data_IF_981253502526
#
_entry.id   IF_981253502526
#
_cell.length_a   1.000
_cell.length_b   1.000
_cell.length_c   1.000
_cell.angle_alpha   90.00
_cell.angle_beta   90.00
_cell.angle_gamma   90.00
#
_symmetry.space_group_name_H-M   'P 1'
#
loop_
_entity.id
_entity.type
_entity.pdbx_description
1 polymer ?
#
# COMPACT_ATOMS: atom_id res chain seq x y z
N UNK A 1 -43.68 -15.80 -26.81
CA UNK A 1 -44.19 -14.57 -24.94
C UNK A 1 -42.69 -15.46 -24.08
N UNK A 2 -41.41 -14.74 -23.92
CA UNK A 2 -40.64 -15.37 -23.55
C UNK A 2 -40.09 -13.88 -22.82
N UNK A 3 -40.00 -14.14 -21.00
CA UNK A 3 -40.11 -13.38 -19.99
C UNK A 3 -38.96 -12.70 -20.29
N UNK A 4 -38.38 -11.37 -20.00
CA UNK A 4 -37.52 -10.68 -19.60
C UNK A 4 -37.36 -10.70 -18.11
N UNK A 5 -36.24 -11.09 -18.13
CA UNK A 5 -35.14 -11.28 -16.54
C UNK A 5 -34.50 -9.28 -16.47
N UNK A 6 -35.24 -9.19 -15.34
CA UNK A 6 -34.29 -8.13 -14.83
C UNK A 6 -33.17 -8.24 -14.57
N UNK A 7 -31.71 -7.53 -15.24
CA UNK A 7 -30.29 -7.95 -14.90
C UNK A 7 -30.39 -6.99 -13.86
N UNK A 8 -30.53 -7.16 -12.36
CA UNK A 8 -30.38 -6.22 -11.07
C UNK A 8 -28.52 -6.14 -11.31
N UNK A 9 -28.12 -4.93 -11.69
CA UNK A 9 -27.14 -4.43 -11.71
C UNK A 9 -26.74 -3.75 -10.30
N UNK A 10 -26.00 -4.89 -9.32
CA UNK A 10 -25.66 -4.84 -7.80
C UNK A 10 -24.63 -3.88 -7.93
N UNK A 11 -24.81 -2.16 -7.51
CA UNK A 11 -23.71 -1.31 -7.28
C UNK A 11 -23.25 -2.18 -5.87
N UNK A 12 -21.83 -2.15 -6.12
CA UNK A 12 -20.94 -2.51 -5.26
C UNK A 12 -20.20 -1.27 -4.56
N UNK A 13 -21.37 -0.62 -3.46
CA UNK A 13 -20.52 0.21 -2.79
C UNK A 13 -19.74 -0.32 -1.85
N UNK A 14 -18.21 -0.46 -2.09
CA UNK A 14 -16.71 -0.71 -1.47
C UNK A 14 -17.13 0.33 -0.13
N UNK A 15 -17.54 -0.08 0.36
CA UNK A 15 -17.73 0.49 2.12
C UNK A 15 -15.86 1.23 2.06
N UNK A 16 -16.25 2.31 2.40
CA UNK A 16 -14.80 2.90 2.94
C UNK A 16 -14.22 2.68 4.14
N UNK A 17 -12.60 2.17 4.09
CA UNK A 17 -11.61 0.89 5.06
C UNK A 17 -12.08 1.91 6.14
N UNK A 18 -11.88 1.06 7.20
CA UNK A 18 -12.17 1.97 8.77
C UNK A 18 -10.85 2.56 8.85
N UNK A 19 -11.02 3.71 9.51
CA UNK A 19 -9.93 5.25 9.39
C UNK A 19 -8.49 4.97 10.01
N UNK A 20 -8.04 3.25 10.68
CA UNK A 20 -7.20 2.81 10.74
C UNK A 20 -6.24 1.93 9.69
N UNK A 21 -6.70 1.89 8.60
CA UNK A 21 -6.63 0.95 7.63
C UNK A 21 -5.66 1.18 7.10
N UNK A 22 -4.06 0.21 6.75
CA UNK A 22 -3.09 0.43 6.38
C UNK A 22 -3.01 1.26 5.16
N UNK A 23 -4.01 1.35 4.18
CA UNK A 23 -4.10 1.65 3.00
C UNK A 23 -5.56 1.88 2.69
N UNK A 24 -5.73 3.01 1.90
CA UNK A 24 -7.40 3.93 2.21
C UNK A 24 -8.23 3.21 0.53
N UNK A 25 -7.39 2.23 0.06
CA UNK A 25 -7.76 1.74 -1.33
C UNK A 25 -7.84 0.17 -1.00
N UNK A 26 -7.04 -0.17 -0.87
CA UNK A 26 -7.00 -1.94 -0.29
C UNK A 26 -7.01 -2.41 0.90
N UNK A 27 -7.80 -0.88 2.02
CA UNK A 27 -7.84 -1.29 3.28
C UNK A 27 -6.54 -2.39 4.04
N UNK A 28 -7.20 -3.22 4.95
CA UNK A 28 -5.99 -4.35 5.15
C UNK A 28 -5.85 -5.52 4.56
N UNK A 29 -6.18 -5.98 3.22
CA UNK A 29 -6.09 -6.95 2.48
C UNK A 29 -4.51 -7.40 2.53
N UNK A 30 -3.71 -6.37 2.68
CA UNK A 30 -2.27 -7.28 2.89
C UNK A 30 -1.78 -7.93 3.17
N UNK A 31 -2.52 -7.44 4.94
CA UNK A 31 -2.36 -8.22 5.76
C UNK A 31 -3.04 -9.57 5.77
N UNK A 32 -4.17 -9.56 5.75
CA UNK A 32 -5.24 -10.38 5.74
C UNK A 32 -4.71 -11.61 4.29
N UNK A 33 -4.30 -11.14 3.29
CA UNK A 33 -3.43 -12.28 2.25
C UNK A 33 -2.11 -13.06 3.24
N UNK A 34 -1.21 -12.48 3.69
CA UNK A 34 -0.66 -12.64 4.52
C UNK A 34 -0.77 -13.87 5.83
N UNK A 35 -1.40 -13.30 6.26
CA UNK A 35 -2.10 -14.10 7.54
C UNK A 35 -3.20 -14.72 8.22
N UNK A 36 -4.15 -14.46 6.94
CA UNK A 36 -5.44 -15.14 6.83
C UNK A 36 -6.35 -14.63 7.86
N UNK A 37 -6.15 -13.52 8.91
CA UNK A 37 -6.91 -12.42 9.70
C UNK A 37 -6.80 -11.22 8.95
N UNK A 38 -7.70 -10.27 9.75
CA UNK A 38 -7.48 -8.97 10.17
C UNK A 38 -6.24 -8.67 10.82
N UNK A 39 -5.48 -7.59 10.78
CA UNK A 39 -4.53 -6.91 11.89
C UNK A 39 -5.46 -6.74 13.51
N UNK A 40 -4.95 -7.35 14.70
CA UNK A 40 -5.31 -6.30 15.89
C UNK A 40 -4.38 -5.43 16.36
N UNK A 41 -4.60 -4.85 17.06
CA UNK A 41 -4.91 -3.38 17.84
C UNK A 41 -3.35 -3.34 18.34
N UNK A 42 -2.90 -4.87 18.61
CA UNK A 42 -1.62 -4.85 19.41
C UNK A 42 -0.50 -4.95 18.13
N UNK A 43 -0.84 -4.83 16.75
CA UNK A 43 0.33 -5.48 15.44
C UNK A 43 0.98 -3.90 15.78
N UNK A 44 2.36 -3.56 15.69
CA UNK A 44 2.89 -2.75 15.51
C UNK A 44 2.75 -2.09 13.67
N UNK A 45 2.44 -1.26 13.88
CA UNK A 45 2.48 -0.10 12.60
C UNK A 45 3.47 -0.44 11.67
N UNK A 46 4.70 -0.43 12.71
CA UNK A 46 6.24 -0.90 11.32
C UNK A 46 5.63 -2.65 10.58
N UNK A 47 5.25 -3.24 11.40
CA UNK A 47 5.20 -4.44 10.60
C UNK A 47 3.93 -4.58 9.74
N UNK A 48 2.99 -3.99 9.62
CA UNK A 48 1.63 -3.52 9.02
C UNK A 48 2.52 -2.75 7.45
N UNK A 49 2.91 -1.87 7.86
CA UNK A 49 3.57 -1.34 6.91
C UNK A 49 4.66 -1.80 5.79
N UNK A 50 5.55 -2.89 6.75
CA UNK A 50 6.50 -3.91 6.27
C UNK A 50 5.62 -4.75 4.69
N UNK A 51 4.60 -5.62 5.42
CA UNK A 51 3.72 -6.30 4.91
C UNK A 51 3.35 -5.51 3.63
N UNK A 52 2.22 -4.49 3.85
CA UNK A 52 1.85 -3.65 2.73
C UNK A 52 3.00 -3.80 1.85
N UNK A 53 3.82 -3.34 1.74
CA UNK A 53 4.94 -2.70 0.76
C UNK A 53 5.37 -4.07 0.14
N UNK A 54 5.61 -5.27 0.94
CA UNK A 54 5.93 -6.86 0.36
C UNK A 54 5.01 -6.96 -0.80
N UNK A 55 3.49 -6.67 -0.55
CA UNK A 55 2.26 -7.30 -1.06
C UNK A 55 2.47 -6.50 -2.14
N UNK A 56 2.71 -5.12 -1.97
CA UNK A 56 2.60 -4.16 -3.52
C UNK A 56 3.83 -4.54 -4.43
N UNK A 57 5.00 -4.53 -3.48
CA UNK A 57 5.77 -4.78 -4.35
C UNK A 57 6.01 -6.44 -5.22
N UNK A 58 5.38 -7.56 -4.97
CA UNK A 58 5.17 -8.39 -5.14
C UNK A 58 4.35 -8.36 -6.65
N UNK A 59 2.95 -7.70 -6.05
CA UNK A 59 2.42 -7.34 -7.10
C UNK A 59 2.70 -6.35 -8.54
N UNK A 60 3.33 -5.60 -7.83
CA UNK A 60 3.90 -4.43 -9.06
C UNK A 60 4.62 -5.38 -9.91
N UNK A 61 5.93 -6.56 -9.26
CA UNK A 61 6.95 -7.39 -10.07
C UNK A 61 6.26 -8.22 -11.17
N UNK A 62 4.76 -8.74 -10.49
CA UNK A 62 3.50 -9.98 -11.38
C UNK A 62 3.08 -9.27 -12.62
N UNK A 63 3.00 -8.08 -12.47
CA UNK A 63 2.61 -6.99 -13.31
C UNK A 63 3.22 -6.97 -14.60
N UNK A 64 2.54 -7.43 -16.00
CA UNK A 64 2.88 -6.62 -17.26
C UNK A 64 2.34 -4.78 -17.10
N UNK A 65 3.24 -4.59 -17.76
CA UNK A 65 3.28 -3.20 -18.47
C UNK A 65 3.92 -3.21 -19.78
N UNK A 66 3.09 -3.56 -20.64
CA UNK A 66 3.30 -3.28 -22.43
C UNK A 66 3.45 -2.08 -23.10
N UNK A 67 3.04 -0.78 -22.06
CA UNK A 67 3.56 0.33 -22.27
C UNK A 67 5.22 1.15 -22.12
N UNK A 68 5.83 0.18 -21.44
CA UNK A 68 7.18 1.21 -21.33
C UNK A 68 8.08 1.07 -22.02
N UNK A 69 8.80 2.10 -22.40
CA UNK A 69 9.89 2.03 -23.40
C UNK A 69 11.02 1.00 -22.26
N UNK A 70 12.25 0.60 -23.14
CA UNK A 70 13.46 0.04 -22.34
C UNK A 70 13.69 0.72 -20.93
N UNK A 71 13.57 1.67 -20.97
CA UNK A 71 14.38 3.12 -20.09
C UNK A 71 13.73 2.86 -19.21
N UNK A 72 12.17 3.36 -19.31
CA UNK A 72 11.34 3.11 -18.34
C UNK A 72 11.45 1.85 -17.51
N UNK A 73 11.04 0.93 -18.27
CA UNK A 73 11.44 -0.64 -17.73
C UNK A 73 12.47 -1.05 -16.59
N UNK A 74 13.71 -0.36 -17.19
CA UNK A 74 15.18 -0.50 -16.09
C UNK A 74 14.91 0.47 -14.99
N UNK A 75 13.97 1.85 -15.25
CA UNK A 75 13.67 2.19 -14.19
C UNK A 75 12.91 1.78 -13.07
N UNK A 76 11.56 1.41 -13.25
CA UNK A 76 11.08 0.44 -12.60
C UNK A 76 11.60 -0.50 -12.10
N UNK A 77 12.32 -1.32 -12.38
CA UNK A 77 13.16 -2.22 -11.80
C UNK A 77 13.70 -1.97 -10.30
N UNK A 78 14.60 -1.01 -11.37
CA UNK A 78 15.80 -0.02 -10.00
C UNK A 78 14.87 0.32 -8.57
N UNK A 79 13.90 0.73 -9.04
CA UNK A 79 13.00 1.52 -8.09
C UNK A 79 12.12 0.31 -6.95
N UNK A 80 11.98 -0.77 -7.72
CA UNK A 80 11.29 -2.07 -6.96
C UNK A 80 12.31 -2.49 -6.17
N UNK A 81 13.83 -2.69 -6.75
CA UNK A 81 15.02 -2.92 -5.94
C UNK A 81 15.08 -1.96 -4.52
N UNK A 82 15.21 -0.46 -4.73
CA UNK A 82 15.13 0.12 -3.69
C UNK A 82 14.15 -0.08 -2.62
N UNK A 83 12.87 -0.14 -3.31
CA UNK A 83 11.59 -0.32 -2.25
C UNK A 83 11.82 -1.81 -1.89
N UNK A 84 12.10 -2.32 -1.97
CA UNK A 84 12.89 -3.60 -0.93
C UNK A 84 13.64 -3.36 -0.42
N UNK A 85 14.95 -2.98 -0.42
CA UNK A 85 16.15 -2.24 0.37
C UNK A 85 15.42 -1.37 1.43
N UNK A 86 14.42 -0.78 1.16
CA UNK A 86 13.62 0.55 2.13
C UNK A 86 13.11 -0.04 3.05
N UNK A 87 12.18 -1.36 2.40
CA UNK A 87 11.35 -2.01 3.43
C UNK A 87 11.77 -2.89 3.99
N UNK A 88 13.05 -3.35 4.12
CA UNK A 88 14.43 -4.44 4.47
C UNK A 88 14.55 -3.66 5.79
N UNK A 89 14.44 -2.17 5.47
CA UNK A 89 15.55 -1.00 7.02
C UNK A 89 14.09 -1.41 8.00
N UNK A 90 13.04 -1.56 7.38
CA UNK A 90 12.06 -1.14 8.28
C UNK A 90 12.11 0.05 9.01
N UNK A 91 12.30 1.30 8.68
CA UNK A 91 12.55 2.50 9.25
C UNK A 91 11.60 3.32 8.41
N UNK A 92 10.47 3.11 9.04
CA UNK A 92 9.08 3.97 8.29
C UNK A 92 8.90 5.41 9.26
N UNK A 93 8.57 6.17 8.73
CA UNK A 93 7.99 7.67 9.41
C UNK A 93 7.10 7.16 10.78
N UNK A 94 7.31 7.75 11.69
CA UNK A 94 6.40 7.78 13.16
C UNK A 94 5.48 8.80 13.21
N UNK A 95 4.19 8.48 13.52
CA UNK A 95 3.50 9.69 14.00
C UNK A 95 3.69 10.16 15.48
N UNK A 96 3.86 11.34 15.90
CA UNK A 96 4.15 12.14 16.87
C UNK A 96 2.70 12.32 17.45
N UNK A 97 2.92 13.14 18.75
CA UNK A 97 1.53 13.63 19.41
C UNK A 97 1.16 15.36 18.25
N UNK A 98 0.45 14.89 16.85
CA UNK A 98 -0.18 15.77 16.01
C UNK A 98 -1.22 16.56 16.66
N UNK A 99 -2.17 15.64 17.36
CA UNK A 99 -3.26 16.27 17.86
C UNK A 99 -4.58 15.41 17.25
N UNK A 100 -4.21 15.33 15.58
CA UNK A 100 -5.41 14.58 14.61
C UNK A 100 -5.19 13.29 15.06
N UNK A 101 -6.94 13.08 14.95
CA UNK A 101 -7.74 11.49 15.14
C UNK A 101 -7.60 10.43 13.89
N UNK A 102 -6.55 9.58 14.22
CA UNK A 102 -6.63 8.76 13.00
C UNK A 102 -5.37 8.86 12.00
N UNK A 103 -5.26 7.92 10.75
CA UNK A 103 -4.09 7.57 9.89
C UNK A 103 -4.02 8.87 8.97
N UNK A 104 -3.32 9.59 9.22
CA UNK A 104 -2.75 10.46 7.59
C UNK A 104 -1.62 10.19 6.85
N UNK A 105 -1.61 10.71 5.85
CA UNK A 105 -0.20 10.23 5.42
C UNK A 105 0.79 11.36 5.65
N UNK A 106 2.08 11.14 5.62
CA UNK A 106 2.97 11.80 5.87
C UNK A 106 3.97 11.47 5.03
N UNK A 107 4.70 12.45 4.54
CA UNK A 107 5.68 12.32 3.39
C UNK A 107 7.15 11.79 4.33
N UNK A 108 7.13 13.27 5.38
CA UNK A 108 9.20 12.85 5.88
C UNK A 108 8.22 12.87 7.54
N UNK A 109 8.33 12.54 8.42
CA UNK A 109 8.61 12.79 10.04
C UNK A 109 9.42 13.78 10.59
N UNK A 110 9.58 14.24 11.68
CA UNK A 110 10.23 14.90 12.74
C UNK A 110 11.81 14.09 13.11
N UNK A 111 11.69 13.24 12.51
CA UNK A 111 13.12 12.48 12.83
C UNK A 111 13.79 12.57 11.55
N UNK A 112 13.43 13.20 10.20
CA UNK A 112 13.73 13.07 8.84
C UNK A 112 13.41 11.69 7.91
N UNK A 113 13.02 10.92 8.86
CA UNK A 113 12.59 9.60 8.09
C UNK A 113 11.57 9.68 6.72
N UNK A 114 12.08 9.74 5.73
CA UNK A 114 10.90 9.78 4.43
C UNK A 114 10.06 8.22 4.56
N UNK A 115 8.40 8.63 4.01
CA UNK A 115 7.66 7.29 3.35
C UNK A 115 8.59 6.87 2.64
N UNK A 116 7.90 5.84 2.12
CA UNK A 116 7.98 4.94 0.60
C UNK A 116 8.00 5.72 -0.56
N UNK A 117 7.09 6.78 -0.68
CA UNK A 117 6.88 7.48 -1.85
C UNK A 117 7.66 8.38 -1.76
N UNK A 118 8.16 9.08 -0.81
CA UNK A 118 9.28 10.44 -0.36
C UNK A 118 10.53 9.70 -0.78
N UNK A 119 11.11 8.37 -0.46
CA UNK A 119 12.07 8.05 -0.53
C UNK A 119 12.56 7.41 -2.56
N UNK A 120 11.27 6.56 -2.55
CA UNK A 120 11.33 6.39 -4.27
C UNK A 120 11.44 7.55 -5.21
N UNK A 121 11.36 9.06 -4.61
CA UNK A 121 11.37 10.18 -5.19
C UNK A 121 12.55 10.30 -5.19
N UNK A 122 13.33 10.54 -3.69
CA UNK A 122 14.65 10.72 -4.17
C UNK A 122 15.78 9.56 -4.44
N UNK A 123 15.42 8.26 -4.76
CA UNK A 123 15.97 7.30 -5.82
C UNK A 123 16.07 7.47 -7.04
N UNK A 124 15.23 8.16 -7.72
CA UNK A 124 14.79 8.50 -8.86
C UNK A 124 15.58 8.70 -9.55
#
# INVERSE_FOLDING_TARGET
MTPLVPALLALHVAAAPPSDAINAVLGDASWIAAYGTEPGSEVPSEARIATHLAYVEARLRASDRPGLSEAQGRARARLLDALAGYRARGEFPRRGEDGYAGRRPRFIDDRGVHCAVGYLIAES
#
